data_IF_450514528565
#
_entry.id   IF_450514528565
#
_cell.length_a   1.000
_cell.length_b   1.000
_cell.length_c   1.000
_cell.angle_alpha   90.00
_cell.angle_beta   90.00
_cell.angle_gamma   90.00
#
_symmetry.space_group_name_H-M   'P 1'
#
loop_
_entity.id
_entity.type
_entity.pdbx_description
1 polymer ?
#
# COMPACT_ATOMS: atom_id res chain seq x y z
N UNK A 1 -27.52 23.26 24.61
CA UNK A 1 -26.63 22.78 23.49
C UNK A 1 -24.77 22.53 24.13
N UNK A 2 -24.47 21.60 24.17
CA UNK A 2 -23.19 21.36 24.53
C UNK A 2 -22.22 21.26 23.56
N UNK A 3 -21.49 22.61 22.61
CA UNK A 3 -21.11 22.15 21.54
C UNK A 3 -19.69 21.46 22.11
N UNK A 4 -19.56 20.79 21.60
CA UNK A 4 -18.38 20.08 21.87
C UNK A 4 -17.31 20.65 21.28
N UNK A 5 -16.29 21.07 21.87
CA UNK A 5 -14.90 21.24 21.03
C UNK A 5 -14.30 20.62 19.98
N UNK A 6 -14.18 21.09 18.57
CA UNK A 6 -13.94 20.19 17.80
C UNK A 6 -12.34 19.76 18.82
N UNK A 7 -12.19 18.01 18.26
CA UNK A 7 -10.89 17.34 18.64
C UNK A 7 -9.90 17.82 18.78
N UNK A 8 -8.84 18.65 19.81
CA UNK A 8 -7.97 18.98 19.71
C UNK A 8 -6.83 18.17 18.68
N UNK A 9 -6.36 18.95 17.79
CA UNK A 9 -5.41 19.01 17.04
C UNK A 9 -3.95 17.91 17.43
N UNK A 10 -3.32 17.46 17.35
CA UNK A 10 -1.80 16.88 17.78
C UNK A 10 -1.23 16.04 19.01
N UNK A 11 -2.40 14.99 19.08
CA UNK A 11 -2.34 13.96 19.53
C UNK A 11 -1.77 12.79 18.51
N UNK A 12 -0.58 13.31 18.20
CA UNK A 12 0.24 12.22 16.96
C UNK A 12 0.66 10.69 17.94
N UNK A 13 -0.43 9.76 17.62
CA UNK A 13 0.06 8.68 18.05
C UNK A 13 1.38 8.22 17.73
N UNK A 14 2.51 7.34 17.89
CA UNK A 14 3.69 7.27 17.78
C UNK A 14 3.55 6.39 16.54
N UNK A 15 2.56 5.33 17.14
CA UNK A 15 2.11 4.05 15.84
C UNK A 15 1.55 4.85 14.24
N UNK A 16 0.72 5.83 13.87
CA UNK A 16 0.64 6.53 12.67
C UNK A 16 1.85 6.96 12.41
N UNK A 17 2.69 7.89 12.92
CA UNK A 17 3.68 7.93 12.14
C UNK A 17 4.43 7.00 11.74
N UNK A 18 4.57 5.58 12.55
CA UNK A 18 5.31 4.64 11.53
C UNK A 18 4.35 4.15 10.34
N UNK A 19 3.16 3.92 10.77
CA UNK A 19 2.11 3.76 9.86
C UNK A 19 2.15 4.47 8.76
N UNK A 20 2.36 6.00 8.44
CA UNK A 20 2.63 6.42 7.30
C UNK A 20 3.83 6.66 6.87
N UNK A 21 4.66 5.95 7.32
CA UNK A 21 5.88 6.06 7.48
C UNK A 21 6.74 7.48 7.25
N UNK A 22 6.09 8.36 8.52
CA UNK A 22 7.01 9.97 8.57
C UNK A 22 5.74 10.77 7.33
N UNK A 23 4.80 10.37 6.45
CA UNK A 23 3.81 11.15 5.62
C UNK A 23 3.66 12.40 6.16
N UNK A 24 2.97 12.47 7.34
CA UNK A 24 2.65 13.15 8.03
C UNK A 24 4.13 14.44 8.19
N UNK A 25 4.98 14.19 8.88
CA UNK A 25 6.50 14.86 8.92
C UNK A 25 6.67 15.62 7.65
N UNK A 26 6.87 14.98 6.53
CA UNK A 26 7.48 15.59 4.96
C UNK A 26 6.62 16.80 5.03
N UNK A 27 4.92 16.09 4.75
CA UNK A 27 3.67 17.42 4.59
C UNK A 27 4.17 18.96 5.41
N UNK A 28 3.88 18.54 6.92
CA UNK A 28 4.68 19.26 7.53
C UNK A 28 5.45 20.31 7.34
N UNK A 29 6.55 19.74 7.11
CA UNK A 29 8.10 20.19 6.37
C UNK A 29 7.85 21.27 5.02
N UNK A 30 6.53 20.97 4.44
CA UNK A 30 6.59 21.46 3.14
C UNK A 30 6.05 23.13 2.97
N UNK A 31 6.37 24.24 3.03
CA UNK A 31 5.96 25.14 2.99
C UNK A 31 4.70 25.82 2.00
N UNK A 32 3.60 25.96 2.91
CA UNK A 32 2.40 26.00 2.25
C UNK A 32 1.80 25.35 2.77
N UNK A 33 2.00 23.93 3.54
CA UNK A 33 0.74 22.51 3.48
C UNK A 33 0.56 22.91 5.29
N UNK A 34 -1.06 23.14 5.32
CA UNK A 34 -1.71 23.30 6.83
C UNK A 34 -2.74 22.47 6.93
N UNK A 35 -3.17 22.21 8.16
CA UNK A 35 -4.21 21.84 8.85
C UNK A 35 -3.93 19.94 8.27
N UNK A 36 -2.75 19.39 8.56
CA UNK A 36 -2.69 17.85 8.33
C UNK A 36 -3.56 17.11 9.43
N UNK A 37 -4.63 16.69 8.89
CA UNK A 37 -5.35 15.68 9.97
C UNK A 37 -5.20 14.00 9.14
N UNK A 38 -5.55 13.67 10.00
CA UNK A 38 -5.70 11.52 10.53
C UNK A 38 -6.56 11.73 11.11
N UNK A 39 -7.54 10.44 10.99
CA UNK A 39 -8.67 10.20 11.35
C UNK A 39 -8.15 8.66 11.01
N UNK A 40 -7.84 8.32 12.33
CA UNK A 40 -7.39 6.88 12.48
C UNK A 40 -8.91 6.07 12.54
N UNK A 41 -9.29 5.15 12.17
CA UNK A 41 -10.57 4.33 12.18
C UNK A 41 -10.42 3.34 13.47
N UNK A 42 -11.12 2.92 13.67
CA UNK A 42 -11.93 1.82 14.82
C UNK A 42 -10.79 0.44 14.13
N UNK A 43 -9.93 0.03 15.04
CA UNK A 43 -9.77 -1.60 14.68
C UNK A 43 -10.74 -2.61 14.21
N UNK A 44 -10.95 -2.91 13.28
CA UNK A 44 -11.52 -4.32 12.85
C UNK A 44 -11.53 -5.42 13.66
N UNK A 45 -12.66 -5.85 14.05
CA UNK A 45 -13.05 -6.78 14.68
C UNK A 45 -12.66 -8.36 13.65
N UNK A 46 -12.28 -9.74 14.79
CA UNK A 46 -11.57 -10.58 14.11
C UNK A 46 -12.72 -10.97 12.94
N UNK A 47 -13.59 -11.48 13.49
CA UNK A 47 -15.01 -11.91 13.04
C UNK A 47 -15.40 -11.11 11.43
N UNK A 48 -15.04 -9.85 11.50
CA UNK A 48 -15.33 -9.08 10.24
C UNK A 48 -13.89 -9.31 9.02
N UNK A 49 -12.93 -9.56 9.44
CA UNK A 49 -11.74 -10.48 8.64
C UNK A 49 -12.40 -11.62 8.27
N UNK A 50 -12.45 -12.46 9.09
CA UNK A 50 -13.28 -13.88 8.55
C UNK A 50 -14.51 -13.23 7.40
N UNK A 51 -15.67 -13.04 7.81
CA UNK A 51 -16.56 -12.46 6.90
C UNK A 51 -15.72 -11.80 5.43
N UNK A 52 -15.47 -10.91 5.43
CA UNK A 52 -14.37 -10.52 4.27
C UNK A 52 -14.00 -11.79 3.34
N UNK A 53 -13.17 -12.27 4.28
CA UNK A 53 -12.20 -13.38 3.72
C UNK A 53 -13.26 -14.91 2.77
N UNK A 54 -14.57 -15.00 3.52
CA UNK A 54 -15.28 -15.99 3.18
C UNK A 54 -16.11 -15.49 1.88
N UNK A 55 -16.49 -13.95 1.58
CA UNK A 55 -17.09 -13.26 1.08
C UNK A 55 -16.47 -12.98 -0.42
N UNK A 56 -14.87 -12.89 -0.30
CA UNK A 56 -14.04 -12.70 -1.60
C UNK A 56 -13.43 -13.90 -2.05
N UNK A 57 -13.59 -15.00 -1.01
CA UNK A 57 -12.98 -16.60 -1.24
C UNK A 57 -11.60 -16.25 -1.28
N UNK A 58 -10.87 -15.44 -0.61
CA UNK A 58 -9.67 -15.25 -0.60
C UNK A 58 -8.91 -15.01 0.90
N UNK A 59 -7.64 -15.51 0.94
CA UNK A 59 -6.77 -15.31 2.75
C UNK A 59 -6.24 -14.10 2.46
N UNK A 60 -6.81 -13.22 3.45
CA UNK A 60 -6.03 -12.19 3.76
C UNK A 60 -4.59 -12.38 3.90
N UNK A 61 -3.13 -12.04 3.56
CA UNK A 61 -2.08 -11.93 4.16
C UNK A 61 -2.08 -11.61 5.92
N UNK A 62 -1.57 -12.34 6.43
CA UNK A 62 -0.90 -12.30 7.97
C UNK A 62 -0.34 -10.69 8.36
N UNK A 63 -0.05 -10.16 7.77
CA UNK A 63 0.66 -8.31 7.70
C UNK A 63 -0.61 -7.67 7.39
N UNK A 64 -1.18 -8.01 6.65
CA UNK A 64 -2.39 -6.96 6.79
C UNK A 64 -3.83 -7.34 7.55
N UNK A 65 -3.66 -8.50 8.18
CA UNK A 65 -4.68 -9.28 9.36
C UNK A 65 -4.13 -8.10 10.52
N UNK A 66 -2.82 -8.54 10.92
CA UNK A 66 -2.63 -7.64 11.65
C UNK A 66 -2.80 -6.42 11.87
N UNK A 67 -2.71 -5.33 10.59
CA UNK A 67 -2.92 -4.09 10.70
C UNK A 67 -4.19 -3.92 10.50
N UNK A 68 -5.60 -4.82 9.99
CA UNK A 68 -6.75 -4.48 10.22
C UNK A 68 -6.94 -4.32 11.24
N UNK A 69 -6.59 -5.43 12.47
CA UNK A 69 -7.00 -5.68 13.90
C UNK A 69 -6.11 -4.89 14.72
N UNK A 70 -4.93 -3.67 14.15
CA UNK A 70 -5.09 -2.70 14.69
C UNK A 70 -5.60 -1.14 14.35
N UNK A 71 -5.86 -1.37 13.34
CA UNK A 71 -6.82 -0.07 12.81
C UNK A 71 -7.37 0.07 11.34
N UNK A 72 -8.84 0.08 11.21
CA UNK A 72 -9.47 -0.73 9.94
C UNK A 72 -9.49 0.14 8.81
N UNK A 73 -7.95 0.82 8.71
CA UNK A 73 -7.68 1.95 7.35
C UNK A 73 -7.38 3.31 8.48
N UNK A 74 -7.36 4.22 7.45
CA UNK A 74 -7.68 5.65 8.32
C UNK A 74 -7.62 6.74 6.83
N UNK A 75 -8.18 7.93 7.18
CA UNK A 75 -7.98 8.55 6.47
C UNK A 75 -6.87 10.38 6.51
N UNK A 76 -6.06 10.54 5.94
CA UNK A 76 -5.38 11.71 6.13
C UNK A 76 -5.67 12.80 5.07
N UNK A 77 -5.68 13.86 5.39
CA UNK A 77 -6.23 15.29 4.32
C UNK A 77 -4.88 16.01 4.99
N UNK A 78 -4.55 16.87 3.64
CA UNK A 78 -4.07 18.05 3.81
C UNK A 78 -4.32 19.40 3.33
N UNK A 79 -4.17 20.69 3.61
CA UNK A 79 -4.29 21.86 2.93
C UNK A 79 -3.42 22.32 2.57
N UNK A 80 -3.47 22.88 1.48
CA UNK A 80 -1.95 23.99 1.19
C UNK A 80 -3.25 25.53 1.17
N UNK A 81 -2.11 26.47 2.03
CA UNK A 81 -2.56 27.76 2.03
C UNK A 81 -1.66 28.37 0.57
N UNK A 82 -2.38 28.91 0.07
CA UNK A 82 -2.19 29.73 -0.97
C UNK A 82 -2.93 31.09 -0.41
N UNK A 83 -1.77 32.39 -0.43
CA UNK A 83 -2.07 33.44 -0.34
C UNK A 83 -3.12 33.53 0.66
N UNK A 84 -3.93 34.37 0.92
CA UNK A 84 -5.28 34.09 2.05
C UNK A 84 -6.11 32.80 1.79
N UNK A 85 -6.49 31.63 0.70
CA UNK A 85 -7.51 30.56 0.92
C UNK A 85 -6.71 29.42 1.20
N UNK A 86 -7.35 28.71 2.30
CA UNK A 86 -6.66 27.65 2.49
C UNK A 86 -7.44 26.45 1.49
N UNK A 87 -7.01 25.28 1.04
CA UNK A 87 -7.20 24.77 -0.46
C UNK A 87 -6.90 23.21 -0.09
N UNK A 88 -7.32 22.40 0.40
CA UNK A 88 -7.63 21.37 0.03
C UNK A 88 -6.68 20.50 -0.89
N UNK A 89 -5.35 20.32 -0.60
CA UNK A 89 -4.34 19.94 -1.13
C UNK A 89 -4.79 18.26 -2.37
N UNK A 90 -4.85 17.50 -0.86
CA UNK A 90 -4.67 16.04 -1.03
C UNK A 90 -5.20 15.58 0.29
N UNK A 91 -5.56 14.36 -0.18
CA UNK A 91 -6.10 13.16 0.84
C UNK A 91 -5.20 12.07 0.31
N UNK A 92 -5.40 11.15 1.65
CA UNK A 92 -4.53 9.56 1.45
C UNK A 92 -5.30 8.77 2.68
N UNK A 93 -6.37 7.92 2.03
CA UNK A 93 -6.98 6.99 2.43
C UNK A 93 -7.19 5.63 2.44
N UNK A 94 -6.53 4.99 3.58
CA UNK A 94 -6.80 3.34 3.62
C UNK A 94 -7.93 2.96 3.93
N UNK A 95 -8.88 1.92 2.75
CA UNK A 95 -10.00 1.68 3.00
C UNK A 95 -10.07 0.93 4.25
N UNK A 96 -11.58 0.90 5.05
CA UNK A 96 -11.88 -0.18 5.87
C UNK A 96 -11.77 -1.86 4.95
N UNK A 97 -11.87 -2.95 6.05
CA UNK A 97 -11.73 -4.58 5.21
C UNK A 97 -12.96 -4.77 4.56
N UNK A 98 -14.23 -4.01 4.79
CA UNK A 98 -15.72 -3.97 4.52
C UNK A 98 -15.69 -3.49 3.25
N UNK A 99 -14.71 -2.36 2.68
CA UNK A 99 -14.38 -1.95 1.41
C UNK A 99 -13.22 -2.15 0.80
N UNK A 100 -12.57 -3.61 1.28
CA UNK A 100 -11.92 -3.83 0.06
C UNK A 100 -12.21 -4.71 -0.72
N UNK A 101 -11.93 -4.75 -2.14
CA UNK A 101 -12.31 -5.15 -2.75
C UNK A 101 -11.19 -6.44 -3.59
N UNK A 102 -11.19 -7.58 -3.84
CA UNK A 102 -10.52 -8.20 -4.38
C UNK A 102 -9.84 -7.76 -5.65
N UNK A 103 -9.07 -7.33 -5.85
CA UNK A 103 -7.87 -6.94 -7.19
C UNK A 103 -7.98 -8.11 -8.07
N UNK A 104 -8.63 -8.84 -8.69
CA UNK A 104 -8.85 -10.03 -9.74
C UNK A 104 -7.92 -9.21 -10.65
N UNK A 105 -6.83 -9.95 -11.32
CA UNK A 105 -6.42 -9.60 -12.12
C UNK A 105 -6.62 -9.21 -13.05
N UNK A 106 -6.67 -7.62 -13.43
CA UNK A 106 -7.66 -7.20 -14.39
C UNK A 106 -7.06 -7.66 -15.92
N UNK A 107 -7.96 -7.74 -16.73
CA UNK A 107 -8.29 -8.49 -17.92
C UNK A 107 -7.21 -7.32 -18.89
N UNK A 108 -6.83 -6.46 -17.87
CA UNK A 108 -5.95 -5.35 -18.81
C UNK A 108 -4.25 -5.97 -19.27
N UNK A 109 -3.86 -7.28 -18.63
CA UNK A 109 -2.80 -7.82 -18.63
C UNK A 109 -3.50 -9.30 -19.48
N UNK A 110 -4.73 -9.74 -19.45
CA UNK A 110 -5.03 -10.47 -20.40
C UNK A 110 -5.15 -10.10 -22.09
N UNK A 111 -4.40 -9.16 -22.09
CA UNK A 111 -4.24 -9.02 -24.04
C UNK A 111 -3.41 -10.15 -24.53
N UNK A 112 -3.43 -10.71 -25.11
CA UNK A 112 -2.66 -11.66 -26.11
C UNK A 112 -1.35 -11.65 -26.05
N UNK A 113 -0.70 -10.41 -26.05
CA UNK A 113 0.30 -9.80 -26.28
C UNK A 113 0.80 -8.83 -25.30
N UNK A 114 0.19 -9.18 -23.81
CA UNK A 114 0.58 -8.41 -22.72
C UNK A 114 2.02 -8.80 -22.50
N UNK A 115 3.36 -8.39 -22.28
CA UNK A 115 4.15 -8.77 -21.27
C UNK A 115 3.73 -9.61 -19.84
N UNK A 116 3.96 -10.63 -19.87
CA UNK A 116 3.85 -11.59 -19.09
C UNK A 116 5.00 -11.56 -17.88
N UNK A 117 4.77 -12.16 -16.37
CA UNK A 117 5.71 -12.25 -15.69
C UNK A 117 7.00 -13.36 -16.43
N UNK A 118 6.42 -14.32 -17.23
CA UNK A 118 6.83 -15.64 -18.07
C UNK A 118 8.35 -14.53 -18.87
N UNK A 119 7.96 -13.49 -19.42
CA UNK A 119 8.48 -12.89 -20.45
C UNK A 119 10.38 -12.92 -19.47
N UNK A 120 10.04 -12.30 -18.29
CA UNK A 120 11.43 -12.67 -17.62
C UNK A 120 11.69 -13.27 -16.84
N UNK A 121 12.40 -14.23 -17.92
CA UNK A 121 13.42 -15.61 -17.58
C UNK A 121 14.67 -15.01 -17.74
N UNK A 122 15.26 -14.77 -16.03
CA UNK A 122 16.85 -14.76 -15.78
C UNK A 122 17.48 -15.48 -16.40
N UNK A 123 18.23 -15.16 -17.39
CA UNK A 123 19.39 -15.36 -17.95
C UNK A 123 20.07 -15.47 -16.91
N UNK A 124 20.01 -16.70 -16.19
CA UNK A 124 20.94 -17.25 -15.15
C UNK A 124 21.83 -18.12 -16.37
N UNK A 125 22.68 -17.84 -17.16
CA UNK A 125 23.46 -18.58 -17.86
C UNK A 125 24.71 -19.83 -16.65
N UNK A 126 23.90 -20.40 -16.31
CA UNK A 126 24.95 -21.24 -15.99
C UNK A 126 25.52 -22.15 -17.20
N UNK A 127 26.99 -21.28 -16.46
CA UNK A 127 28.21 -21.80 -18.15
C UNK A 127 28.52 -23.33 -17.54
N UNK A 128 27.63 -24.16 -18.35
CA UNK A 128 27.61 -25.15 -18.30
C UNK A 128 28.66 -25.71 -19.56
N UNK A 129 29.90 -26.12 -18.59
CA UNK A 129 31.09 -26.62 -19.19
C UNK A 129 31.57 -28.20 -19.87
N UNK A 130 30.19 -28.19 -20.24
CA UNK A 130 30.23 -29.37 -21.28
C UNK A 130 30.55 -29.74 -22.93
N UNK A 131 30.49 -28.78 -23.46
CA UNK A 131 30.14 -28.57 -24.95
C UNK A 131 31.58 -28.36 -25.38
N UNK A 132 33.13 -28.21 -24.64
CA UNK A 132 33.90 -27.99 -24.72
C UNK A 132 35.23 -29.08 -24.86
N UNK A 133 34.05 -30.77 -25.27
CA UNK A 133 35.06 -31.81 -25.58
C UNK A 133 35.22 -32.48 -27.24
N UNK A 134 34.94 -31.78 -27.74
CA UNK A 134 34.57 -32.09 -29.10
C UNK A 134 35.24 -31.30 -30.53
N UNK A 135 36.46 -30.93 -29.89
CA UNK A 135 37.30 -30.55 -30.63
C UNK A 135 39.22 -30.54 -30.64
N UNK A 136 39.18 -31.86 -30.88
CA UNK A 136 40.36 -32.34 -31.67
C UNK A 136 40.50 -33.09 -32.70
N UNK A 137 41.06 -32.92 -33.75
CA UNK A 137 41.26 -33.37 -34.75
C UNK A 137 42.68 -34.25 -35.05
N UNK A 138 42.07 -35.56 -34.71
CA UNK A 138 42.91 -36.71 -35.21
C UNK A 138 43.84 -36.43 -36.04
N UNK A 139 44.96 -36.29 -35.65
CA UNK A 139 46.68 -36.84 -36.56
C UNK A 139 46.83 -37.94 -36.44
N UNK A 140 47.49 -38.55 -37.56
CA UNK A 140 48.00 -39.68 -38.15
C UNK A 140 48.24 -39.46 -39.25
#
# INVERSE_FOLDING_TARGET
MEETPPPLLGSRKPHLEKLTLGATHILESSPGVTEVTIIEKAPAECHMISSWEQKNTCVLPEDLKKFYLMTNGFHMTWNVKLDEHTIPLGSMAINSISKLTQLNQSSTYSLPNAPTLADLEDDTQDLNLSHIKNAVPQLY
#
